data_IF_954004128625
#
_entry.id   IF_954004128625
#
_cell.length_a   1.000
_cell.length_b   1.000
_cell.length_c   1.000
_cell.angle_alpha   90.00
_cell.angle_beta   90.00
_cell.angle_gamma   90.00
#
_symmetry.space_group_name_H-M   'P 1'
#
loop_
_entity.id
_entity.type
_entity.pdbx_description
1 polymer ?
#
# COMPACT_ATOMS: atom_id res chain seq x y z
N UNK A 1 6.13 13.38 2.39
CA UNK A 1 6.36 14.93 1.24
C UNK A 1 4.94 15.12 1.09
N UNK A 2 3.79 14.81 0.53
CA UNK A 2 2.29 15.63 0.41
C UNK A 2 2.07 16.34 1.33
N UNK A 3 2.35 15.80 3.05
CA UNK A 3 1.56 16.22 4.00
C UNK A 3 2.06 17.33 4.70
N UNK A 4 3.35 17.54 4.14
CA UNK A 4 4.52 18.81 4.45
C UNK A 4 4.09 20.45 3.48
N UNK A 5 3.60 19.71 2.32
CA UNK A 5 3.49 20.79 1.20
C UNK A 5 1.97 20.76 1.93
N UNK A 6 0.49 20.20 1.93
CA UNK A 6 -0.36 20.36 2.60
C UNK A 6 0.14 21.14 3.47
N UNK A 7 0.68 21.25 4.80
CA UNK A 7 0.72 22.08 6.18
C UNK A 7 0.94 23.28 6.01
N UNK A 8 1.79 23.67 4.92
CA UNK A 8 2.52 25.28 4.44
C UNK A 8 1.79 25.74 3.41
N UNK A 9 0.87 25.22 2.48
CA UNK A 9 0.32 25.82 1.50
C UNK A 9 -0.49 26.64 1.87
N UNK A 10 -0.70 27.47 3.15
CA UNK A 10 -1.73 28.45 2.98
C UNK A 10 -0.62 30.02 2.97
N UNK A 11 0.43 29.53 3.35
CA UNK A 11 1.79 30.46 4.02
C UNK A 11 2.88 30.72 3.05
N UNK A 12 2.82 29.94 1.89
CA UNK A 12 4.06 29.83 0.96
C UNK A 12 3.48 30.16 -0.30
N UNK A 13 2.43 29.16 -0.77
CA UNK A 13 1.81 28.65 -1.89
C UNK A 13 1.65 26.86 -2.33
N UNK A 14 1.57 26.56 -3.03
CA UNK A 14 2.04 25.08 -3.22
C UNK A 14 2.97 24.98 -4.87
N UNK A 15 3.27 25.85 -5.53
CA UNK A 15 4.18 26.18 -6.26
C UNK A 15 5.65 26.48 -5.81
N UNK A 16 5.39 27.49 -4.69
CA UNK A 16 6.96 27.62 -4.16
C UNK A 16 7.59 26.79 -3.24
N UNK A 17 6.48 26.12 -2.72
CA UNK A 17 7.11 24.99 -1.71
C UNK A 17 8.10 23.95 -2.63
N UNK A 18 7.23 23.60 -3.88
CA UNK A 18 7.18 22.62 -5.11
C UNK A 18 8.41 22.79 -5.93
N UNK A 19 8.62 24.02 -5.91
CA UNK A 19 10.08 24.68 -6.71
C UNK A 19 11.28 23.98 -5.77
N UNK A 20 11.43 24.20 -4.42
CA UNK A 20 11.98 24.05 -3.27
C UNK A 20 12.75 22.16 -3.07
N UNK A 21 11.35 21.49 -3.12
CA UNK A 21 11.29 20.22 -3.22
C UNK A 21 11.83 19.59 -4.41
N UNK A 22 12.37 19.95 -5.49
CA UNK A 22 12.26 20.01 -7.00
C UNK A 22 11.25 18.95 -7.25
N UNK A 23 9.82 19.18 -7.12
CA UNK A 23 8.52 18.31 -7.23
C UNK A 23 7.66 19.38 -8.16
N UNK A 24 7.04 18.59 -9.41
CA UNK A 24 6.09 19.04 -10.09
C UNK A 24 5.02 19.47 -9.22
N UNK A 25 4.23 20.48 -9.45
CA UNK A 25 3.18 20.97 -8.84
C UNK A 25 2.30 19.93 -9.25
N UNK A 26 1.96 19.43 -10.24
CA UNK A 26 0.96 18.77 -10.93
C UNK A 26 0.96 17.19 -10.33
N UNK A 27 1.96 16.75 -9.32
CA UNK A 27 2.98 16.05 -8.76
C UNK A 27 1.83 15.74 -7.32
N UNK A 28 1.77 17.42 -6.86
CA UNK A 28 1.27 17.18 -5.90
C UNK A 28 -0.15 17.01 -5.83
N UNK A 29 -0.92 17.74 -6.82
CA UNK A 29 -2.44 17.26 -7.04
C UNK A 29 -2.78 16.22 -7.29
N UNK A 30 -2.31 15.53 -8.06
CA UNK A 30 -2.14 14.04 -8.25
C UNK A 30 -2.24 13.12 -7.34
N UNK A 31 -0.91 13.42 -6.47
CA UNK A 31 -1.06 12.30 -5.00
C UNK A 31 -1.83 12.78 -3.80
N UNK A 32 -2.31 14.25 -3.80
CA UNK A 32 -3.15 14.53 -2.69
C UNK A 32 -4.74 14.21 -2.47
N UNK A 33 -5.20 13.79 -3.68
CA UNK A 33 -6.63 13.42 -3.91
C UNK A 33 -6.56 11.36 -3.22
N UNK A 34 -5.20 10.84 -3.98
CA UNK A 34 -5.30 9.76 -3.76
C UNK A 34 -4.62 9.35 -1.64
N UNK A 35 -4.66 10.28 -1.51
CA UNK A 35 -4.49 10.07 0.31
C UNK A 35 -5.59 10.37 0.98
N UNK A 36 -6.51 10.80 0.49
CA UNK A 36 -7.94 11.21 1.14
C UNK A 36 -8.95 10.25 0.57
N UNK A 37 -8.96 10.32 -0.91
CA UNK A 37 -10.26 9.06 -1.48
C UNK A 37 -10.17 7.97 -2.13
N UNK A 38 -10.25 6.92 -1.80
CA UNK A 38 -9.75 5.09 -2.40
C UNK A 38 -10.39 5.83 -3.33
N UNK A 39 -11.20 6.21 -4.04
CA UNK A 39 -11.83 6.33 -5.42
C UNK A 39 -10.60 6.91 -6.18
N UNK A 40 -10.24 8.07 -6.41
CA UNK A 40 -8.76 8.18 -6.76
C UNK A 40 -7.59 7.50 -6.98
N UNK A 41 -7.50 6.33 -6.15
CA UNK A 41 -6.23 5.35 -6.18
C UNK A 41 -6.47 4.66 -7.68
N UNK A 42 -5.17 4.47 -8.54
CA UNK A 42 -4.97 3.67 -9.50
C UNK A 42 -5.76 2.34 -9.39
N UNK A 43 -5.83 2.16 -10.40
CA UNK A 43 -6.94 0.63 -10.32
C UNK A 43 -5.91 -0.42 -10.23
N UNK A 44 -4.73 0.08 -9.76
CA UNK A 44 -3.68 -1.36 -9.56
C UNK A 44 -3.45 -0.94 -8.26
N UNK A 45 -4.01 -0.10 -7.46
CA UNK A 45 -3.70 0.16 -5.77
C UNK A 45 -5.08 -0.36 -5.22
N UNK A 46 -6.24 -0.20 -5.54
CA UNK A 46 -7.37 -1.04 -5.68
C UNK A 46 -7.59 -2.43 -5.55
N UNK A 47 -6.80 -2.80 -6.42
CA UNK A 47 -6.74 -4.38 -6.61
C UNK A 47 -6.04 -4.83 -5.47
N UNK A 48 -4.80 -4.30 -5.54
CA UNK A 48 -3.66 -4.48 -4.54
C UNK A 48 -4.51 -4.26 -3.18
N UNK A 49 -5.35 -3.57 -2.56
CA UNK A 49 -5.54 -3.24 -1.81
C UNK A 49 -6.79 -4.33 -1.24
N UNK A 50 -7.62 -4.94 -2.43
CA UNK A 50 -8.65 -6.17 -2.42
C UNK A 50 -7.83 -7.36 -2.21
N UNK A 51 -7.23 -7.64 -2.96
CA UNK A 51 -6.02 -8.45 -2.61
C UNK A 51 -5.43 -9.20 -1.12
N UNK A 52 -5.15 -7.53 -0.77
CA UNK A 52 -4.60 -7.54 0.56
C UNK A 52 -5.64 -8.25 1.45
N UNK A 53 -6.75 -7.58 1.70
CA UNK A 53 -8.20 -8.06 2.66
C UNK A 53 -8.06 -9.51 2.35
N UNK A 54 -7.92 -10.33 1.13
CA UNK A 54 -8.26 -11.79 0.87
C UNK A 54 -7.23 -12.75 0.80
N UNK A 55 -5.89 -12.20 1.27
CA UNK A 55 -4.79 -12.28 1.78
C UNK A 55 -4.74 -12.58 3.55
N UNK A 56 -5.18 -11.31 3.84
CA UNK A 56 -5.37 -11.25 5.45
C UNK A 56 -6.43 -12.54 6.01
N UNK A 57 -7.77 -12.22 5.13
CA UNK A 57 -8.89 -13.17 5.51
C UNK A 57 -8.36 -14.65 5.31
N UNK A 58 -7.27 -14.96 4.63
CA UNK A 58 -7.01 -17.25 4.30
C UNK A 58 -6.34 -16.91 5.52
N UNK A 59 -5.18 -15.98 5.68
CA UNK A 59 -3.98 -16.00 6.89
C UNK A 59 -4.73 -16.25 8.49
N UNK A 60 -5.64 -15.63 8.76
CA UNK A 60 -6.17 -15.22 10.00
C UNK A 60 -6.91 -16.54 9.80
N UNK A 61 -7.54 -17.19 9.13
CA UNK A 61 -8.56 -18.61 8.76
C UNK A 61 -7.65 -19.81 9.12
N UNK A 62 -6.27 -19.53 8.70
CA UNK A 62 -5.23 -20.59 8.62
C UNK A 62 -4.55 -20.62 10.46
N UNK A 63 -4.63 -19.88 11.47
CA UNK A 63 -3.99 -19.35 12.71
C UNK A 63 -2.67 -18.92 12.29
N UNK A 64 -2.84 -18.22 11.22
CA UNK A 64 -1.73 -17.17 11.22
C UNK A 64 -0.47 -18.22 10.48
N UNK A 65 -0.82 -19.81 10.56
CA UNK A 65 0.51 -20.79 10.62
C UNK A 65 0.96 -20.51 9.32
N UNK A 66 0.28 -20.00 8.24
CA UNK A 66 0.72 -19.92 6.75
C UNK A 66 1.58 -18.88 6.31
N UNK A 67 3.09 -19.54 5.59
CA UNK A 67 3.77 -18.62 4.80
C UNK A 67 3.06 -18.30 3.55
N UNK A 68 3.69 -17.29 2.97
CA UNK A 68 3.36 -16.49 1.66
C UNK A 68 3.17 -17.79 0.74
N UNK A 69 4.24 -18.55 0.81
CA UNK A 69 3.89 -19.78 -0.35
C UNK A 69 2.96 -20.82 -0.38
N UNK A 70 2.49 -20.66 1.03
CA UNK A 70 1.19 -21.53 1.01
C UNK A 70 -0.26 -20.88 1.02
N UNK A 71 -0.28 -19.52 1.48
CA UNK A 71 -1.22 -18.57 1.06
C UNK A 71 -1.54 -18.51 -0.26
N UNK A 72 -0.40 -17.99 -1.47
CA UNK A 72 -0.30 -18.27 -2.35
C UNK A 72 -1.40 -19.14 -3.14
N UNK A 73 -0.76 -20.43 -2.95
CA UNK A 73 -1.46 -21.38 -3.24
C UNK A 73 -2.80 -21.95 -2.69
N UNK A 74 -3.10 -21.59 -1.75
CA UNK A 74 -4.69 -21.50 -1.28
C UNK A 74 -5.19 -20.74 -1.72
N UNK A 75 -4.89 -19.07 -2.17
CA UNK A 75 -5.49 -18.03 -2.93
C UNK A 75 -6.00 -18.60 -4.24
N UNK A 76 -4.41 -19.53 -4.78
CA UNK A 76 -5.28 -19.80 -6.30
C UNK A 76 -5.82 -21.24 -6.47
N UNK A 77 -6.19 -21.70 -5.80
CA UNK A 77 -7.37 -22.30 -5.38
C UNK A 77 -8.66 -22.45 -5.28
N UNK A 78 -8.83 -21.55 -4.64
CA UNK A 78 -9.54 -20.13 -4.40
C UNK A 78 -10.23 -19.36 -5.43
N UNK A 79 -9.65 -19.61 -6.26
CA UNK A 79 -9.83 -19.11 -8.07
C UNK A 79 -9.55 -17.52 -7.81
N UNK A 80 -8.79 -17.25 -7.21
CA UNK A 80 -8.21 -15.62 -7.31
C UNK A 80 -7.42 -15.83 -8.34
N UNK A 81 -7.16 -15.44 -9.68
CA UNK A 81 -6.22 -15.35 -10.59
C UNK A 81 -6.01 -14.14 -10.10
N UNK A 82 -4.06 -14.13 -10.05
CA UNK A 82 -3.34 -13.06 -10.92
C UNK A 82 -3.00 -13.37 -12.35
N UNK A 83 -2.94 -12.36 -12.83
CA UNK A 83 -2.20 -12.47 -14.47
C UNK A 83 -0.39 -13.48 -14.67
N UNK A 84 0.36 -13.38 -13.40
CA UNK A 84 1.46 -13.64 -13.84
C UNK A 84 2.22 -14.51 -12.13
N UNK A 85 2.56 -15.37 -12.56
CA UNK A 85 3.14 -16.14 -11.06
C UNK A 85 3.72 -15.45 -10.31
N UNK A 86 5.22 -14.99 -10.87
CA UNK A 86 6.12 -14.28 -10.35
C UNK A 86 5.95 -13.20 -9.56
N UNK A 87 4.84 -12.57 -10.85
CA UNK A 87 4.64 -10.61 -10.27
C UNK A 87 3.79 -11.01 -8.94
N UNK A 88 2.45 -11.65 -9.49
CA UNK A 88 1.77 -12.05 -8.33
C UNK A 88 2.04 -12.28 -6.69
N UNK A 89 3.35 -13.81 -7.28
CA UNK A 89 3.95 -13.77 -5.17
C UNK A 89 4.51 -12.78 -5.10
N UNK A 90 5.36 -11.88 -5.99
CA UNK A 90 6.36 -11.13 -5.39
C UNK A 90 5.43 -9.79 -5.03
N UNK A 91 4.22 -9.29 -5.53
CA UNK A 91 2.96 -8.82 -5.09
C UNK A 91 2.55 -9.37 -3.57
N UNK A 92 2.46 -10.06 -3.26
CA UNK A 92 1.78 -11.23 -2.59
C UNK A 92 2.70 -11.04 -1.40
N UNK A 93 4.46 -10.97 -1.52
CA UNK A 93 4.61 -11.09 -0.55
C UNK A 93 5.46 -9.76 0.13
N UNK A 94 4.44 -8.80 -0.36
CA UNK A 94 5.21 -7.29 -0.19
C UNK A 94 3.92 -7.06 0.59
N UNK A 95 2.63 -7.24 0.10
CA UNK A 95 1.05 -7.89 0.54
C UNK A 95 1.05 -7.87 2.07
N UNK A 96 1.61 -9.62 1.91
CA UNK A 96 2.27 -9.93 3.83
C UNK A 96 3.10 -10.01 4.00
N UNK A 97 4.24 -9.26 3.88
CA UNK A 97 4.76 -8.06 4.85
C UNK A 97 4.37 -7.19 5.05
N UNK A 98 3.38 -6.40 4.74
CA UNK A 98 2.92 -5.17 5.19
C UNK A 98 1.68 -5.37 6.13
N UNK A 99 1.00 -6.50 6.05
CA UNK A 99 0.05 -7.25 6.88
C UNK A 99 1.03 -7.54 8.54
N UNK A 100 1.92 -8.63 7.99
CA UNK A 100 3.05 -8.55 9.33
C UNK A 100 3.65 -7.60 10.01
N UNK A 101 4.62 -6.68 9.19
CA UNK A 101 4.65 -5.76 9.51
C UNK A 101 3.91 -5.21 10.45
N UNK A 102 2.78 -4.20 10.10
CA UNK A 102 1.51 -3.89 10.50
C UNK A 102 1.00 -4.55 12.24
N UNK A 103 1.07 -5.48 12.44
CA UNK A 103 1.47 -6.25 13.60
C UNK A 103 2.26 -6.52 14.31
N UNK A 104 3.28 -6.44 13.92
CA UNK A 104 5.01 -6.33 14.65
C UNK A 104 4.81 -4.98 14.94
N UNK A 105 4.04 -3.89 15.29
CA UNK A 105 3.79 -2.56 15.71
C UNK A 105 4.57 -2.86 17.73
N UNK A 106 5.82 -3.42 18.05
CA UNK A 106 6.27 -2.90 19.10
C UNK A 106 6.90 -1.22 18.74
N UNK A 107 6.74 -0.03 20.06
CA UNK A 107 7.12 0.79 19.90
C UNK A 107 8.59 0.69 19.25
N UNK A 108 8.81 1.81 18.61
CA UNK A 108 10.64 2.01 18.25
C UNK A 108 11.43 2.67 19.69
N UNK A 109 12.32 1.09 19.83
CA UNK A 109 13.31 1.19 20.67
C UNK A 109 14.22 2.10 20.09
N UNK A 110 14.52 3.52 20.75
CA UNK A 110 15.56 4.48 20.52
C UNK A 110 16.64 3.93 21.68
N UNK A 111 18.06 4.08 20.20
CA UNK A 111 18.81 3.86 21.65
C UNK A 111 18.89 5.51 22.69
#
# INVERSE_FOLDING_TARGET
MVAFIHRHRIVHGVESICALLPIAPSAYYEHKPRETDPAWLPARANRDAWLNAEVRRVWEANFRVYDVRKLYRQRHREGIAVACRRVAQGRFRNSVATIFQRERGGPPVIP
#
